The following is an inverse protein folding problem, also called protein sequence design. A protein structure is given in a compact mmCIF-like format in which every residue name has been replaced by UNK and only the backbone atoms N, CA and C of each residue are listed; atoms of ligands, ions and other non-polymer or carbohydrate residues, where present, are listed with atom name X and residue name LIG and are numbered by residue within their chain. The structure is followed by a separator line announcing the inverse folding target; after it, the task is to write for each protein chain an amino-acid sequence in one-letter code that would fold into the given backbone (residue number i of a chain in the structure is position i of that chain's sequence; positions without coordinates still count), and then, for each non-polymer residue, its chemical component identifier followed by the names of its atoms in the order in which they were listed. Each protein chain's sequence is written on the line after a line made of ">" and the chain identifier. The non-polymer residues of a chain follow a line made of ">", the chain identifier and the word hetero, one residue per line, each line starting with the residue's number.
data_IF_792803563582
#
_entry.id   IF_792803563582
#
_cell.length_a   1.000
_cell.length_b   1.000
_cell.length_c   1.000
_cell.angle_alpha   90.00
_cell.angle_beta   90.00
_cell.angle_gamma   90.00
#
_symmetry.space_group_name_H-M   'P 1'
#
loop_
_entity.id
_entity.type
_entity.pdbx_description
1 polymer ?
#
# COMPACT_ATOMS: atom_id res chain seq x y z
N UNK A 1 -4.82 10.59 -1.48
CA UNK A 1 -4.06 10.43 0.13
C UNK A 1 -4.89 11.26 0.95
N UNK A 2 -4.40 12.46 1.05
CA UNK A 2 -5.26 13.79 1.84
C UNK A 2 -6.49 13.67 2.27
N UNK A 3 -7.37 13.67 0.61
CA UNK A 3 -8.86 14.09 0.26
C UNK A 3 -9.83 12.84 0.87
N UNK A 4 -9.15 11.34 0.79
CA UNK A 4 -9.59 10.01 1.80
C UNK A 4 -8.71 9.76 2.71
N UNK A 5 -8.49 9.95 3.62
CA UNK A 5 -7.57 10.39 5.05
C UNK A 5 -8.52 11.27 5.88
N UNK A 6 -9.01 12.52 5.12
CA UNK A 6 -9.98 13.57 5.50
C UNK A 6 -11.10 13.45 5.85
N UNK A 7 -11.69 12.81 4.44
CA UNK A 7 -12.74 12.05 4.58
C UNK A 7 -13.63 10.86 5.26
N UNK A 8 -12.33 9.71 5.75
CA UNK A 8 -12.47 8.89 6.91
C UNK A 8 -11.85 8.95 8.54
N UNK A 9 -11.30 10.16 8.66
CA UNK A 9 -10.74 10.70 9.93
C UNK A 9 -12.23 11.67 10.16
N UNK A 10 -13.24 12.07 9.06
CA UNK A 10 -13.98 13.04 9.52
C UNK A 10 -14.94 12.39 10.53
N UNK A 11 -14.95 10.95 10.24
CA UNK A 11 -15.96 10.25 11.04
C UNK A 11 -15.49 10.04 12.77
N UNK A 12 -16.59 10.16 13.44
CA UNK A 12 -16.06 9.84 14.80
C UNK A 12 -16.20 8.00 15.21
N UNK A 13 -15.13 7.84 15.71
CA UNK A 13 -15.30 6.65 16.49
C UNK A 13 -16.45 5.61 16.26
N UNK A 14 -17.72 6.47 17.54
CA UNK A 14 -18.66 6.25 17.55
C UNK A 14 -19.71 6.27 16.66
N UNK A 15 -19.39 6.82 15.34
CA UNK A 15 -20.43 6.99 14.44
C UNK A 15 -19.54 6.66 12.99
N UNK A 16 -18.44 5.35 12.33
CA UNK A 16 -18.12 5.78 10.51
C UNK A 16 -18.59 5.65 9.97
N UNK A 17 -18.36 6.70 8.90
CA UNK A 17 -18.94 6.64 7.67
C UNK A 17 -19.02 5.55 6.73
N UNK A 18 -18.25 4.31 7.09
CA UNK A 18 -18.13 2.98 7.13
C UNK A 18 -18.52 1.92 7.95
N UNK A 19 -19.09 1.19 7.32
CA UNK A 19 -18.89 -0.27 7.78
C UNK A 19 -18.84 -1.45 7.04
N UNK A 20 -17.68 -2.37 7.86
CA UNK A 20 -17.82 -3.78 7.10
C UNK A 20 -18.77 -4.44 6.84
N UNK A 21 -19.08 -5.29 5.82
CA UNK A 21 -20.21 -6.49 5.73
C UNK A 21 -20.39 -7.41 6.68
N UNK A 22 -22.07 -7.88 7.63
CA UNK A 22 -21.64 -8.17 8.58
C UNK A 22 -21.60 -9.98 8.48
N UNK A 23 -21.16 -10.22 6.82
CA UNK A 23 -21.09 -11.59 6.46
C UNK A 23 -19.69 -11.89 5.96
N UNK A 24 -18.66 -11.08 6.60
CA UNK A 24 -16.93 -11.37 6.58
C UNK A 24 -16.86 -12.97 7.19
N UNK A 25 -16.44 -13.54 6.31
CA UNK A 25 -15.86 -14.48 7.20
C UNK A 25 -14.12 -14.46 8.04
N UNK A 26 -14.05 -15.62 8.79
CA UNK A 26 -12.90 -14.69 9.59
C UNK A 26 -11.70 -14.76 8.75
N UNK A 27 -11.23 -15.22 8.20
CA UNK A 27 -10.17 -15.08 7.43
C UNK A 27 -9.91 -13.57 6.13
N UNK A 28 -10.79 -13.28 5.89
CA UNK A 28 -10.97 -11.66 5.34
C UNK A 28 -10.79 -10.66 6.30
N UNK A 29 -12.01 -10.86 7.58
CA UNK A 29 -11.28 -10.24 8.48
C UNK A 29 -9.87 -10.10 9.47
N UNK A 30 -9.53 -11.19 9.53
CA UNK A 30 -8.18 -11.60 10.14
C UNK A 30 -6.60 -10.90 8.91
N UNK A 31 -6.90 -11.09 7.24
CA UNK A 31 -6.57 -10.50 6.76
C UNK A 31 -6.52 -8.79 6.77
N UNK A 32 -7.68 -8.33 6.66
CA UNK A 32 -7.54 -6.55 6.63
C UNK A 32 -7.07 -6.33 8.34
N UNK A 33 -7.25 -6.98 9.48
CA UNK A 33 -6.79 -6.82 10.69
C UNK A 33 -5.01 -6.41 10.64
N UNK A 34 -4.47 -7.81 9.96
CA UNK A 34 -3.08 -7.98 10.05
C UNK A 34 -1.88 -7.18 8.90
N UNK A 35 -2.72 -7.01 7.79
CA UNK A 35 -2.05 -6.33 6.45
C UNK A 35 -1.56 -5.08 6.69
N UNK A 36 -2.35 -4.39 7.11
CA UNK A 36 -1.62 -2.40 7.24
C UNK A 36 -0.66 -2.85 8.16
N UNK A 37 -0.47 -3.21 9.57
CA UNK A 37 0.67 -3.67 10.30
C UNK A 37 2.33 -4.05 9.42
N UNK A 38 1.46 -5.08 8.62
CA UNK A 38 2.42 -6.24 8.08
C UNK A 38 3.02 -5.52 6.76
N UNK A 39 2.36 -4.29 5.78
CA UNK A 39 2.82 -3.52 4.54
C UNK A 39 3.81 -2.27 5.35
N UNK A 40 3.35 -1.96 6.69
CA UNK A 40 4.18 -0.79 7.15
C UNK A 40 5.35 -1.39 7.92
N UNK A 41 5.66 -2.74 7.99
CA UNK A 41 6.78 -3.34 8.35
C UNK A 41 7.68 -3.68 7.20
N UNK A 42 7.08 -4.14 5.83
CA UNK A 42 7.77 -4.76 4.86
C UNK A 42 8.40 -3.21 3.96
N UNK A 43 7.93 -1.73 4.10
CA UNK A 43 8.48 -0.45 3.87
C UNK A 43 9.00 0.20 4.54
N UNK A 44 9.29 -0.45 6.12
CA UNK A 44 10.44 -0.29 6.90
C UNK A 44 11.50 -1.09 6.03
N UNK A 45 11.43 -2.46 5.74
CA UNK A 45 12.64 -3.38 5.06
C UNK A 45 13.57 -2.56 4.26
N UNK A 46 12.38 -1.95 2.52
CA UNK A 46 12.89 -1.74 1.91
C UNK A 46 13.49 -0.05 2.27
N UNK A 47 13.12 0.53 2.97
CA UNK A 47 13.68 1.84 3.82
C UNK A 47 15.14 1.79 4.36
N UNK A 48 15.40 0.71 5.12
CA UNK A 48 16.35 0.06 6.33
C UNK A 48 17.52 -0.44 4.89
N UNK A 49 16.90 -1.45 3.77
CA UNK A 49 18.09 -1.55 2.65
C UNK A 49 18.31 -0.32 1.89
N UNK A 50 17.64 0.46 1.49
CA UNK A 50 18.12 1.82 0.86
C UNK A 50 19.11 2.55 2.09
N UNK A 51 19.05 2.58 2.98
CA UNK A 51 19.96 3.32 3.75
C UNK A 51 21.14 2.26 3.64
N UNK A 52 21.30 1.46 4.01
CA UNK A 52 22.62 0.55 4.00
C UNK A 52 23.24 0.44 2.45
N UNK A 53 22.19 0.79 1.40
CA UNK A 53 22.98 0.79 0.11
C UNK A 53 23.69 2.41 0.03
N UNK A 54 22.97 3.13 0.57
CA UNK A 54 23.49 4.32 0.66
C UNK A 54 24.77 4.86 1.62
N UNK A 55 24.71 4.20 2.66
CA UNK A 55 26.01 4.35 3.30
C UNK A 55 27.32 3.75 2.89
N UNK A 56 26.94 2.37 2.16
CA UNK A 56 27.95 1.60 1.54
C UNK A 56 28.71 2.32 0.56
N UNK A 57 27.44 3.51 0.25
CA UNK A 57 28.33 4.00 -1.28
C UNK A 57 28.60 5.26 -0.57
N UNK A 58 28.53 6.11 0.39
CA UNK A 58 29.66 7.34 1.49
C UNK A 58 30.53 6.63 2.12
N UNK A 59 30.37 5.27 2.45
CA UNK A 59 32.21 5.13 3.39
C UNK A 59 32.95 4.87 2.55
N UNK A 60 33.33 5.22 1.06
CA UNK A 60 34.41 4.79 0.12
C UNK A 60 34.85 3.56 -0.16
N UNK A 61 34.08 2.90 0.35
CA UNK A 61 34.41 0.84 0.42
C UNK A 61 33.39 0.65 -0.91
N UNK A 62 32.92 1.52 -0.87
CA UNK A 62 31.71 1.33 -2.63
C UNK A 62 31.88 0.55 -3.47
N UNK A 63 32.07 -1.07 -3.15
CA UNK A 63 31.64 -1.86 -3.57
C UNK A 63 29.88 -2.40 -3.23
N UNK A 64 29.31 -1.65 -4.44
CA UNK A 64 27.70 -2.36 -4.02
C UNK A 64 27.74 -3.73 -5.04
N UNK A 65 27.27 -4.58 -4.20
CA UNK A 65 27.00 -6.39 -4.90
C UNK A 65 26.13 -5.84 -5.92
N UNK A 66 26.71 -6.46 -7.16
CA UNK A 66 25.89 -6.60 -8.52
C UNK A 66 24.69 -6.61 -7.90
N UNK A 67 23.76 -7.42 -7.15
CA UNK A 67 22.52 -8.23 -6.75
C UNK A 67 22.00 -7.21 -5.48
N UNK A 68 22.41 -6.05 -5.41
CA UNK A 68 21.74 -5.03 -4.36
C UNK A 68 19.95 -5.10 -4.93
N UNK A 69 19.63 -5.11 -5.87
CA UNK A 69 18.41 -4.51 -6.19
C UNK A 69 17.66 -5.86 -6.24
N UNK A 70 17.73 -7.04 -6.19
CA UNK A 70 17.08 -8.12 -5.85
C UNK A 70 16.37 -8.10 -4.66
N UNK A 71 16.82 -8.21 -3.42
CA UNK A 71 15.86 -7.86 -2.36
C UNK A 71 15.06 -6.71 -2.35
N UNK A 72 14.91 -5.49 -3.25
CA UNK A 72 14.66 -4.63 -3.08
C UNK A 72 13.19 -4.80 -4.05
N UNK A 73 13.33 -5.46 -5.14
CA UNK A 73 12.74 -5.97 -5.82
C UNK A 73 11.40 -7.14 -5.08
N UNK A 74 12.34 -7.79 -4.51
CA UNK A 74 11.07 -9.02 -3.37
C UNK A 74 10.77 -8.22 -2.99
N UNK A 75 10.97 -7.54 -2.10
CA UNK A 75 10.36 -6.60 -1.20
C UNK A 75 8.67 -5.65 -1.62
N UNK A 76 9.27 -4.86 -2.18
CA UNK A 76 8.12 -4.45 -3.67
C UNK A 76 7.13 -5.41 -3.94
N UNK A 77 7.45 -6.33 -4.27
CA UNK A 77 6.79 -7.71 -4.77
C UNK A 77 5.72 -8.05 -3.55
N UNK A 78 6.44 -8.27 -2.72
CA UNK A 78 5.46 -8.66 -1.55
C UNK A 78 4.77 -7.69 -0.66
N UNK A 79 4.95 -6.58 -0.76
CA UNK A 79 4.07 -4.91 -0.56
C UNK A 79 2.75 -5.44 -1.53
N UNK A 80 3.52 -5.56 -2.83
CA UNK A 80 2.44 -5.42 -4.13
C UNK A 80 1.37 -6.27 -3.86
N UNK A 81 1.81 -7.46 -3.65
CA UNK A 81 0.60 -8.53 -3.39
C UNK A 81 0.03 -8.39 -1.84
N UNK A 82 0.25 -7.91 -0.69
CA UNK A 82 -0.34 -7.74 0.49
C UNK A 82 -1.36 -6.63 0.35
N UNK A 83 -0.90 -5.33 -0.68
CA UNK A 83 -1.54 -4.58 -0.52
C UNK A 83 -3.19 -4.79 -1.91
N UNK A 84 -2.38 -5.63 -3.10
CA UNK A 84 -3.83 -6.04 -3.76
C UNK A 84 -4.93 -6.88 -3.45
N UNK A 85 -3.70 -8.10 -2.32
CA UNK A 85 -4.95 -9.10 -1.65
C UNK A 85 -5.80 -8.15 -0.41
N UNK A 86 -5.45 -7.24 0.03
CA UNK A 86 -6.24 -6.12 0.89
C UNK A 86 -7.09 -5.35 0.63
N UNK A 87 -6.82 -4.37 -0.91
CA UNK A 87 -7.86 -3.92 -1.24
C UNK A 87 -8.99 -4.57 -2.25
N UNK A 88 -8.59 -5.53 -2.47
CA UNK A 88 -10.11 -6.72 -3.42
C UNK A 88 -11.60 -6.89 -1.80
N UNK A 89 -11.10 -7.48 -0.84
CA UNK A 89 -11.80 -7.47 0.05
C UNK A 89 -12.10 -6.38 0.43
N UNK A 90 -11.65 -5.11 0.47
CA UNK A 90 -11.73 -3.72 1.09
C UNK A 90 -12.93 -3.38 0.45
N UNK A 91 -12.71 -3.30 -1.36
CA UNK A 91 -13.57 -2.66 -2.20
C UNK A 91 -15.11 -3.77 -1.93
N UNK A 92 -15.15 -5.18 -1.80
CA UNK A 92 -16.08 -5.87 -2.24
C UNK A 92 -17.39 -5.87 -0.66
N UNK A 93 -16.48 -5.62 0.84
CA UNK A 93 -17.06 -5.56 1.54
C UNK A 93 -17.17 -4.50 2.30
N UNK A 94 -16.88 -3.25 1.97
CA UNK A 94 -17.37 -2.24 2.69
C UNK A 94 -18.50 -1.41 1.87
N UNK A 95 -19.57 -1.44 2.65
CA UNK A 95 -20.93 -0.80 3.22
C UNK A 95 -20.85 0.68 3.89
N UNK A 96 -21.41 1.72 2.98
CA UNK A 96 -21.78 3.01 3.79
C UNK A 96 -23.19 2.43 5.21
N UNK A 97 -22.24 3.25 6.42
CA UNK A 97 -22.81 3.17 7.94
C UNK A 97 -24.82 3.83 7.67
N UNK A 98 -25.54 3.41 8.18
CA UNK A 98 -27.01 3.85 7.98
C UNK A 98 -27.12 5.40 8.68
N UNK A 99 -26.07 5.65 9.01
CA UNK A 99 -25.94 7.21 9.72
C UNK A 99 -25.51 8.07 8.41
N UNK A 100 -25.03 7.56 7.21
CA UNK A 100 -24.81 8.39 6.47
C UNK A 100 -25.49 9.12 5.20
N UNK A 101 -26.85 9.15 5.41
CA UNK A 101 -27.89 8.64 4.43
C UNK A 101 -28.71 10.32 4.30
N UNK A 102 -27.63 11.18 4.88
CA UNK A 102 -28.07 12.68 4.45
C UNK A 102 -27.28 13.42 3.95
N UNK A 103 -26.31 12.53 3.11
CA UNK A 103 -25.29 13.25 2.04
C UNK A 103 -25.18 11.97 0.68
N UNK A 104 -25.03 12.70 0.09
CA UNK A 104 -25.08 12.34 -1.73
C UNK A 104 -23.94 10.77 -1.39
N UNK A 105 -24.05 9.86 -2.58
CA UNK A 105 -23.41 8.28 -2.29
C UNK A 105 -22.37 7.80 -2.75
N UNK A 106 -22.06 8.01 -1.35
CA UNK A 106 -20.39 8.15 -0.47
C UNK A 106 -20.03 6.88 -0.79
N UNK A 107 -20.43 5.59 -1.55
CA UNK A 107 -20.14 4.36 -1.85
C UNK A 107 -19.52 4.57 -3.60
N UNK A 108 -20.10 5.55 -4.37
CA UNK A 108 -19.70 5.62 -5.63
C UNK A 108 -18.22 5.98 -5.62
N UNK A 109 -17.89 7.62 -4.59
CA UNK A 109 -16.81 8.17 -4.79
C UNK A 109 -16.17 6.86 -3.91
N UNK A 110 -16.46 6.02 -2.47
CA UNK A 110 -15.31 5.24 -2.31
C UNK A 110 -14.65 4.50 -3.22
N UNK A 111 -15.87 4.12 -3.94
CA UNK A 111 -15.07 2.61 -5.21
C UNK A 111 -14.42 3.82 -5.88
N UNK A 112 -15.05 4.73 -6.78
CA UNK A 112 -13.62 5.61 -7.45
C UNK A 112 -12.62 5.72 -6.89
N UNK A 113 -12.94 6.29 -5.61
CA UNK A 113 -11.20 6.90 -4.97
C UNK A 113 -10.35 5.34 -4.23
N UNK A 114 -10.99 3.88 -4.26
CA UNK A 114 -10.40 2.80 -4.53
C UNK A 114 -9.55 2.54 -5.71
N UNK A 115 -10.17 2.75 -6.52
CA UNK A 115 -10.24 2.64 -7.57
C UNK A 115 -8.84 2.99 -8.44
N UNK A 116 -8.94 4.49 -7.93
CA UNK A 116 -7.54 5.64 -8.33
C UNK A 116 -6.71 5.38 -7.54
N UNK A 117 -6.62 4.64 -6.05
CA UNK A 117 -5.28 4.50 -5.18
C UNK A 117 -4.81 3.06 -5.83
N UNK A 118 -5.45 1.84 -6.36
CA UNK A 118 -4.86 0.93 -7.19
C UNK A 118 -3.84 1.19 -8.23
N UNK A 119 -4.70 2.17 -9.32
CA UNK A 119 -3.84 2.87 -10.23
C UNK A 119 -2.64 3.69 -9.73
N UNK A 120 -2.97 4.42 -9.02
CA UNK A 120 -1.56 4.80 -8.53
C UNK A 120 -0.41 4.32 -7.71
N UNK A 121 -0.62 3.46 -7.13
CA UNK A 121 0.01 2.13 -6.62
C UNK A 121 0.42 1.31 -7.49
N UNK A 122 -0.10 0.68 -8.66
CA UNK A 122 0.39 0.54 -9.50
C UNK A 122 1.48 0.99 -10.20
N UNK A 123 1.81 2.50 -11.00
CA UNK A 123 2.69 3.31 -11.51
C UNK A 123 3.53 3.42 -10.73
N UNK A 124 3.21 3.85 -9.43
CA UNK A 124 4.33 4.14 -8.29
C UNK A 124 5.21 2.63 -8.17
N UNK A 125 4.81 1.61 -8.14
CA UNK A 125 5.47 0.03 -7.72
C UNK A 125 6.27 -0.09 -9.71
N UNK A 126 5.70 0.52 -10.41
CA UNK A 126 6.22 0.38 -11.94
C UNK A 126 7.63 0.96 -12.04
N UNK A 127 7.18 2.30 -12.08
CA UNK A 127 8.43 3.20 -11.90
C UNK A 127 9.02 2.94 -10.62
N UNK A 128 9.46 2.28 -9.86
CA UNK A 128 10.04 2.08 -9.01
C UNK A 128 11.11 0.87 -9.34
N UNK A 129 10.27 -0.47 -9.73
CA UNK A 129 10.72 -1.44 -10.61
C UNK A 129 11.52 -1.04 -12.15
N UNK A 130 11.27 0.15 -11.88
CA UNK A 130 11.56 0.57 -13.99
C UNK A 130 13.43 1.26 -13.34
N UNK A 131 13.47 2.13 -12.19
CA UNK A 131 14.25 2.43 -11.47
C UNK A 131 15.51 1.97 -11.35
N UNK A 132 15.04 0.42 -10.79
CA UNK A 132 15.90 -0.79 -10.02
C UNK A 132 16.70 -1.46 -11.48
N UNK A 133 15.91 -1.10 -12.76
CA UNK A 133 16.69 -1.75 -14.08
C UNK A 133 17.17 -1.18 -14.72
N UNK A 134 17.12 0.01 -14.37
CA UNK A 134 17.89 1.20 -15.32
C UNK A 134 19.24 0.90 -14.41
N UNK A 135 19.39 0.89 -13.35
CA UNK A 135 20.43 1.02 -12.69
C UNK A 135 21.86 -0.73 -13.33
N UNK A 136 20.80 -1.65 -13.59
CA UNK A 136 21.80 -2.96 -14.47
C UNK A 136 22.25 -2.25 -15.95
N UNK A 137 21.82 -1.07 -16.83
CA UNK A 137 22.23 -0.96 -17.76
C UNK A 137 23.14 -0.10 -17.58
N UNK A 138 23.30 0.93 -16.64
CA UNK A 138 24.49 2.09 -16.50
C UNK A 138 25.90 1.37 -16.51
N UNK A 139 26.12 0.17 -16.12
CA UNK A 139 27.47 -0.36 -16.17
C UNK A 139 28.26 -1.68 -16.95
N UNK A 140 28.21 -0.40 -18.40
CA UNK A 140 28.66 -0.68 -19.46
C UNK A 140 29.36 0.32 -20.13
#
# INVERSE_FOLDING_TARGET
>A
MRVLWNKISEGSPTNPPFALDRELNSKTLSLLDNSPAYIVDRFGVVAQNLFDIYHDLDDGNGAIDDGWQIPLRFQINVISMEVESTLDPLGSHLVPSASAFDHPPLESDFKTWLSMWKGQWSTVKNQFLDVLSCSEGANL
#
